data_IF_153849263200
#
_entry.id   IF_153849263200
#
_cell.length_a   1.000
_cell.length_b   1.000
_cell.length_c   1.000
_cell.angle_alpha   90.00
_cell.angle_beta   90.00
_cell.angle_gamma   90.00
#
_symmetry.space_group_name_H-M   'P 1'
#
loop_
_entity.id
_entity.type
_entity.pdbx_description
1 polymer ?
#
# COMPACT_ATOMS: atom_id res chain seq x y z
N UNK A 1 11.94 17.22 5.08
CA UNK A 1 11.17 17.55 6.07
C UNK A 1 9.79 16.35 6.09
N UNK A 2 9.59 15.74 6.90
CA UNK A 2 8.46 14.80 6.51
C UNK A 2 7.69 15.74 6.91
N UNK A 3 6.26 15.54 6.23
CA UNK A 3 5.04 16.30 6.36
C UNK A 3 4.55 16.12 7.71
N UNK A 4 3.64 16.67 8.22
CA UNK A 4 2.67 16.77 9.33
C UNK A 4 2.03 15.51 9.35
N UNK A 5 2.51 14.47 10.24
CA UNK A 5 1.74 13.34 10.38
C UNK A 5 2.42 11.70 10.55
N UNK A 6 3.13 11.62 9.59
CA UNK A 6 4.06 10.80 9.56
C UNK A 6 5.08 10.22 10.12
N UNK A 7 5.44 9.48 11.03
CA UNK A 7 7.21 9.53 11.78
C UNK A 7 7.50 8.12 11.62
N UNK A 8 8.89 7.82 11.34
CA UNK A 8 9.35 6.78 11.51
C UNK A 8 9.63 6.83 12.64
N UNK A 9 10.19 5.08 13.18
CA UNK A 9 10.28 4.80 14.44
C UNK A 9 11.82 3.42 14.40
N UNK A 10 12.70 4.01 14.54
CA UNK A 10 14.33 3.02 14.52
C UNK A 10 14.63 3.10 16.16
N UNK A 11 14.79 2.01 16.35
CA UNK A 11 15.92 1.47 17.70
C UNK A 11 16.91 2.78 18.01
N UNK A 12 16.45 3.82 18.74
CA UNK A 12 17.26 5.07 19.21
C UNK A 12 17.80 5.17 20.89
N UNK A 13 18.97 5.68 21.17
CA UNK A 13 19.36 5.99 22.33
C UNK A 13 19.17 7.64 22.66
N UNK A 14 18.55 7.87 24.14
CA UNK A 14 18.23 9.45 24.04
C UNK A 14 19.41 10.36 24.43
N UNK A 15 19.47 11.48 23.89
CA UNK A 15 20.45 12.51 24.59
C UNK A 15 19.87 13.71 25.29
N UNK A 16 18.37 13.79 25.82
CA UNK A 16 17.91 14.86 26.27
C UNK A 16 16.40 14.49 26.80
N UNK A 17 15.78 15.18 27.84
CA UNK A 17 14.60 15.22 28.26
C UNK A 17 13.28 14.91 27.39
N UNK A 18 13.34 15.78 26.40
CA UNK A 18 12.52 16.07 25.35
C UNK A 18 12.25 14.84 24.72
N UNK A 19 13.46 13.90 24.27
CA UNK A 19 14.03 12.71 23.77
C UNK A 19 12.78 11.62 24.90
N UNK A 20 12.72 11.42 26.28
CA UNK A 20 12.23 10.73 26.94
C UNK A 20 10.90 10.47 26.82
N UNK A 21 9.73 11.60 26.45
CA UNK A 21 8.54 11.12 26.15
C UNK A 21 8.19 10.63 24.79
N UNK A 22 8.91 10.98 23.88
CA UNK A 22 9.02 10.22 22.60
C UNK A 22 9.51 9.16 22.78
N UNK A 23 10.45 8.58 23.03
CA UNK A 23 11.04 6.80 23.67
C UNK A 23 10.01 6.20 24.39
N UNK A 24 8.85 6.79 25.32
CA UNK A 24 8.24 6.10 25.89
C UNK A 24 6.79 5.73 24.97
N UNK A 25 6.64 6.79 23.65
CA UNK A 25 5.32 6.64 23.30
C UNK A 25 5.72 5.52 22.16
N UNK A 26 7.46 5.62 21.28
CA UNK A 26 7.66 4.78 20.64
C UNK A 26 7.76 3.51 21.05
N UNK A 27 8.27 3.48 22.45
CA UNK A 27 8.62 1.77 23.07
C UNK A 27 6.72 1.40 23.03
N UNK A 28 5.67 1.79 23.64
CA UNK A 28 4.05 1.41 23.59
C UNK A 28 4.00 1.11 22.11
N UNK A 29 4.35 1.95 21.31
CA UNK A 29 4.13 1.89 19.72
C UNK A 29 4.75 0.20 19.20
N UNK A 30 5.96 -0.10 20.13
CA UNK A 30 6.49 -1.19 19.30
C UNK A 30 5.81 -2.30 20.17
N UNK A 31 6.10 -2.08 21.17
CA UNK A 31 5.28 -3.72 21.94
C UNK A 31 3.91 -3.85 21.32
N UNK A 32 2.69 -2.36 21.30
CA UNK A 32 2.11 -2.92 20.64
C UNK A 32 2.19 -3.69 19.80
N UNK A 33 2.77 -3.43 18.48
CA UNK A 33 3.13 -3.69 17.57
C UNK A 33 3.67 -5.64 17.48
N UNK A 34 4.24 -5.20 18.25
CA UNK A 34 4.62 -7.13 18.66
C UNK A 34 3.43 -8.32 19.25
N UNK A 35 2.44 -7.33 19.95
CA UNK A 35 1.58 -7.95 20.21
C UNK A 35 0.61 -8.35 19.11
N UNK A 36 0.44 -7.05 17.74
CA UNK A 36 -0.48 -7.45 16.82
C UNK A 36 -0.27 -8.71 16.12
N UNK A 37 1.58 -8.88 15.82
CA UNK A 37 2.00 -9.72 15.00
C UNK A 37 1.73 -10.87 15.49
N UNK A 38 1.57 -11.14 16.35
CA UNK A 38 1.03 -12.47 17.65
C UNK A 38 0.09 -12.99 17.52
N UNK A 39 -0.98 -12.19 17.80
CA UNK A 39 -2.37 -12.39 18.54
C UNK A 39 -3.62 -11.28 16.94
N UNK A 40 -3.05 -10.76 16.26
CA UNK A 40 -4.37 -9.80 15.47
C UNK A 40 -4.32 -10.57 14.40
N UNK A 41 -6.18 -10.33 14.16
CA UNK A 41 -6.75 -10.29 12.76
C UNK A 41 -6.16 -10.12 11.87
N UNK A 42 -5.50 -11.49 10.50
CA UNK A 42 -5.29 -11.23 9.69
C UNK A 42 -6.20 -10.80 8.49
N UNK A 43 -6.26 -9.92 7.98
CA UNK A 43 -6.80 -9.08 6.74
C UNK A 43 -6.46 -9.31 5.81
N UNK A 44 -4.79 -9.73 5.10
CA UNK A 44 -4.38 -10.18 4.07
C UNK A 44 -2.96 -10.53 4.09
N UNK A 45 -2.92 -11.64 3.10
CA UNK A 45 -1.30 -12.29 3.11
C UNK A 45 -1.10 -12.38 2.00
N UNK A 46 0.11 -11.79 1.46
CA UNK A 46 1.17 -12.07 0.33
C UNK A 46 2.34 -12.49 0.24
N UNK A 47 2.89 -12.18 -0.31
CA UNK A 47 4.18 -13.13 -0.39
C UNK A 47 5.38 -12.44 0.15
N UNK A 48 5.99 -11.14 0.35
CA UNK A 48 6.58 -10.61 0.90
C UNK A 48 5.83 -9.46 2.03
N UNK A 49 4.47 -9.66 2.62
CA UNK A 49 3.59 -9.32 3.68
C UNK A 49 2.82 -9.98 4.72
N UNK A 50 2.18 -9.46 5.85
CA UNK A 50 0.43 -9.62 5.94
C UNK A 50 0.51 -8.39 7.08
N UNK A 51 -1.13 -8.65 6.80
CA UNK A 51 -1.82 -7.43 7.29
C UNK A 51 -2.36 -7.19 8.14
N UNK A 52 -2.61 -7.06 9.12
CA UNK A 52 -3.29 -7.32 10.36
C UNK A 52 -4.36 -5.93 10.67
N UNK A 53 -5.50 -5.89 11.07
CA UNK A 53 -6.37 -5.07 11.62
C UNK A 53 -5.81 -4.75 13.16
N UNK A 54 -6.26 -3.05 13.80
CA UNK A 54 -5.77 -3.25 14.94
C UNK A 54 -7.27 -3.62 15.58
N UNK A 55 -7.22 -4.52 16.84
CA UNK A 55 -8.21 -4.56 17.47
C UNK A 55 -8.71 -3.40 18.39
N UNK A 56 -7.76 -2.60 18.94
CA UNK A 56 -8.42 -1.22 19.74
C UNK A 56 -9.07 -0.18 18.46
N UNK A 57 -8.47 -0.23 17.27
CA UNK A 57 -8.80 0.26 16.48
C UNK A 57 -8.86 0.03 15.00
N UNK A 58 -10.46 -0.50 14.62
CA UNK A 58 -10.63 -1.28 13.26
C UNK A 58 -10.26 -0.52 12.25
N UNK A 59 -10.18 0.81 12.41
CA UNK A 59 -9.91 1.62 10.86
C UNK A 59 -8.32 1.78 10.67
N UNK A 60 -7.57 1.10 11.78
CA UNK A 60 -6.31 1.35 11.72
C UNK A 60 -5.55 -0.34 11.24
N UNK A 61 -4.52 -0.35 10.53
CA UNK A 61 -3.79 -1.68 10.15
C UNK A 61 -2.56 -1.72 10.38
N UNK A 62 -2.02 -2.73 10.63
CA UNK A 62 -0.52 -2.90 10.65
C UNK A 62 0.28 -3.97 9.77
N UNK A 63 0.64 -3.73 8.86
CA UNK A 63 1.84 -4.31 7.38
C UNK A 63 2.92 -4.56 7.71
N UNK A 64 2.90 -6.34 8.43
CA UNK A 64 4.29 -6.50 8.33
C UNK A 64 5.46 -7.15 7.41
N UNK A 65 6.45 -7.13 7.32
CA UNK A 65 7.40 -7.51 6.45
C UNK A 65 7.50 -8.90 6.36
N UNK A 66 7.62 -9.91 5.76
CA UNK A 66 8.25 -11.33 5.89
C UNK A 66 9.45 -11.32 5.66
N UNK A 67 10.37 -11.62 6.38
CA UNK A 67 11.84 -11.68 6.20
C UNK A 67 12.50 -12.88 5.49
N UNK A 68 13.13 -12.97 4.83
CA UNK A 68 14.16 -13.81 4.26
C UNK A 68 13.57 -14.16 2.80
N UNK A 69 12.54 -13.57 2.48
CA UNK A 69 11.88 -13.55 1.01
C UNK A 69 12.87 -12.81 0.37
N UNK A 70 13.36 -13.90 -1.47
CA UNK A 70 13.75 -13.04 -1.82
C UNK A 70 13.49 -12.17 -3.08
N UNK A 71 11.95 -12.15 -2.87
CA UNK A 71 11.30 -11.00 -3.60
C UNK A 71 11.50 -9.94 -3.00
N UNK A 72 11.84 -9.59 -1.97
CA UNK A 72 12.20 -8.39 -0.99
C UNK A 72 13.18 -7.72 -2.04
N UNK A 73 14.22 -8.23 -2.53
CA UNK A 73 15.14 -7.83 -3.37
C UNK A 73 14.64 -6.49 -4.30
N UNK A 74 13.11 -6.37 -4.71
CA UNK A 74 12.82 -5.54 -5.70
C UNK A 74 11.94 -4.45 -4.68
N UNK A 75 11.65 -4.63 -3.63
CA UNK A 75 10.42 -3.67 -2.97
C UNK A 75 11.50 -2.69 -2.05
N UNK A 76 10.57 -1.48 -1.90
CA UNK A 76 11.58 -0.61 -1.24
C UNK A 76 10.98 -0.89 0.50
N UNK A 77 11.92 -0.17 1.41
CA UNK A 77 11.45 -0.32 2.81
C UNK A 77 10.42 0.14 2.90
N UNK A 78 9.32 0.07 4.35
CA UNK A 78 8.01 0.29 4.70
C UNK A 78 8.24 2.18 5.15
N UNK A 79 9.44 2.32 5.18
CA UNK A 79 9.52 3.96 5.28
C UNK A 79 9.23 4.60 4.07
N UNK A 80 10.20 4.10 2.62
CA UNK A 80 9.56 4.56 1.17
C UNK A 80 8.68 4.26 1.09
N UNK A 81 7.84 3.18 1.44
CA UNK A 81 6.26 2.83 0.86
C UNK A 81 5.59 3.56 1.56
N UNK A 82 5.90 4.23 3.15
CA UNK A 82 4.83 4.97 3.93
C UNK A 82 4.99 6.48 3.37
N UNK A 83 6.51 7.25 2.71
CA UNK A 83 6.46 8.39 1.75
C UNK A 83 5.58 8.34 0.41
N UNK A 84 5.27 7.18 -0.34
CA UNK A 84 4.64 6.97 -1.54
C UNK A 84 2.96 6.98 -1.02
N UNK A 85 2.71 6.60 -0.20
CA UNK A 85 1.01 6.65 0.52
C UNK A 85 0.67 8.27 0.90
N UNK A 86 1.91 8.72 1.65
CA UNK A 86 1.70 9.92 1.67
C UNK A 86 1.60 11.50 1.19
N UNK A 87 2.33 10.75 -0.07
CA UNK A 87 2.79 11.29 -1.34
C UNK A 87 0.64 11.52 -2.29
N UNK A 88 0.56 10.41 -2.27
CA UNK A 88 -0.75 10.02 -2.67
C UNK A 88 -1.85 9.80 -2.25
N UNK A 89 -2.17 10.16 -1.08
CA UNK A 89 -3.59 9.59 -0.12
C UNK A 89 -4.19 10.69 -0.54
N UNK A 90 -4.06 11.95 -1.06
CA UNK A 90 -4.79 13.48 -0.54
C UNK A 90 -5.02 13.67 -2.22
N UNK A 91 -4.40 12.66 -3.07
CA UNK A 91 -4.13 12.82 -4.81
C UNK A 91 -5.40 13.33 -5.31
N UNK A 92 -6.23 12.60 -5.24
CA UNK A 92 -7.87 12.46 -5.97
C UNK A 92 -8.86 12.03 -4.75
N UNK A 93 -9.67 12.74 -4.51
CA UNK A 93 -10.71 12.32 -4.03
C UNK A 93 -11.67 11.50 -4.30
N UNK A 94 -11.88 11.11 -5.64
CA UNK A 94 -12.29 10.04 -6.13
C UNK A 94 -11.53 8.17 -6.06
N UNK A 95 -10.24 8.37 -5.46
CA UNK A 95 -9.77 7.24 -5.32
C UNK A 95 -9.11 7.34 -4.01
N UNK A 96 -9.02 5.88 -3.02
CA UNK A 96 -9.03 6.40 -2.11
C UNK A 96 -7.46 5.40 -1.43
N UNK A 97 -6.59 5.83 -0.74
CA UNK A 97 -5.46 5.14 -0.56
C UNK A 97 -4.91 5.20 0.88
N UNK A 98 -4.62 4.09 1.68
CA UNK A 98 -4.28 3.94 3.02
C UNK A 98 -3.47 5.23 3.37
N UNK A 99 -3.66 6.54 4.66
CA UNK A 99 -2.74 7.24 4.64
C UNK A 99 -1.99 6.73 5.89
N UNK A 100 -0.55 6.71 5.63
CA UNK A 100 0.14 6.00 7.01
C UNK A 100 0.38 6.50 7.95
N UNK A 101 0.56 6.12 9.03
CA UNK A 101 1.04 6.74 10.39
C UNK A 101 2.11 6.56 11.05
N UNK A 102 2.45 5.38 11.02
CA UNK A 102 3.73 4.71 11.37
C UNK A 102 4.78 4.12 10.41
N UNK A 103 6.03 3.94 10.45
CA UNK A 103 6.83 2.72 9.59
C UNK A 103 7.99 2.63 10.84
N UNK A 104 8.17 1.52 11.74
CA UNK A 104 8.86 0.44 12.31
C UNK A 104 10.03 -0.02 11.36
N UNK A 105 11.05 0.51 11.63
CA UNK A 105 12.57 -0.42 11.56
C UNK A 105 13.15 -0.83 12.65
N UNK A 106 13.49 -2.35 13.00
CA UNK A 106 14.14 -2.68 13.97
C UNK A 106 15.25 -3.38 13.50
N UNK A 107 16.51 -2.93 14.06
CA UNK A 107 18.08 -4.06 13.78
C UNK A 107 17.59 -5.70 13.90
N UNK A 108 16.72 -6.41 12.78
CA UNK A 108 16.48 -7.41 12.60
C UNK A 108 15.78 -7.83 13.51
N UNK A 109 14.41 -7.31 13.92
CA UNK A 109 13.52 -7.92 14.53
C UNK A 109 11.70 -7.33 13.73
N UNK A 110 11.72 -6.20 13.76
CA UNK A 110 10.72 -6.17 12.54
C UNK A 110 10.63 -5.19 11.93
N UNK A 111 10.05 -4.87 10.77
CA UNK A 111 9.46 -4.34 9.76
C UNK A 111 8.14 -4.33 9.30
N UNK A 112 7.49 -3.05 10.31
CA UNK A 112 6.06 -2.46 9.90
C UNK A 112 5.74 -1.89 9.67
N UNK A 113 4.66 -1.32 8.42
CA UNK A 113 4.19 -0.22 8.47
C UNK A 113 2.77 0.21 8.83
N UNK A 114 2.22 1.22 9.65
CA UNK A 114 1.13 0.90 10.19
C UNK A 114 0.28 2.33 9.22
N UNK A 115 -1.08 2.17 9.31
CA UNK A 115 -1.80 2.59 8.11
C UNK A 115 -3.12 2.74 8.75
N UNK A 116 -4.07 4.11 7.90
CA UNK A 116 -5.47 4.06 7.93
C UNK A 116 -5.52 2.95 6.58
N UNK A 117 -6.61 1.92 7.39
CA UNK A 117 -7.05 0.77 6.76
C UNK A 117 -8.47 1.22 5.75
N UNK A 118 -8.44 0.64 4.65
CA UNK A 118 -9.71 1.35 3.29
C UNK A 118 -11.17 0.27 4.29
N UNK A 119 -12.07 0.97 5.01
CA UNK A 119 -13.39 0.07 5.13
C UNK A 119 -14.04 -0.06 4.30
N UNK A 120 -14.59 -1.41 4.50
CA UNK A 120 -15.89 -1.76 3.13
C UNK A 120 -14.97 -1.77 2.07
N UNK A 121 -13.86 -1.86 2.19
CA UNK A 121 -12.99 -2.15 0.29
C UNK A 121 -13.08 -3.91 0.68
N UNK A 122 -12.88 -4.13 -0.74
CA UNK A 122 -12.52 -5.66 -1.24
C UNK A 122 -11.23 -5.31 -2.50
N UNK A 123 -10.06 -6.14 -2.21
CA UNK A 123 -9.45 -5.93 -3.63
C UNK A 123 -10.20 -7.14 -4.83
N UNK A 124 -9.65 -6.82 -5.97
CA UNK A 124 -10.59 -7.22 -6.95
C UNK A 124 -10.46 -8.61 -7.25
N UNK A 125 -9.24 -8.98 -6.82
CA UNK A 125 -8.92 -10.63 -6.80
C UNK A 125 -10.11 -11.51 -5.78
N UNK A 126 -10.02 -10.95 -4.59
CA UNK A 126 -10.58 -11.12 -3.49
C UNK A 126 -12.64 -11.48 -4.33
N UNK A 127 -13.08 -9.87 -4.53
CA UNK A 127 -13.93 -9.97 -5.03
C UNK A 127 -14.29 -10.88 -6.10
N UNK A 128 -13.78 -11.50 -7.05
CA UNK A 128 -13.52 -12.55 -8.04
C UNK A 128 -13.66 -13.68 -7.46
N UNK A 129 -12.81 -13.98 -6.92
CA UNK A 129 -11.90 -15.76 -6.19
C UNK A 129 -13.55 -16.10 -5.31
N UNK A 130 -13.66 -14.85 -4.88
CA UNK A 130 -15.05 -15.28 -3.68
C UNK A 130 -16.54 -14.97 -3.66
N UNK A 131 -16.94 -14.41 -5.35
CA UNK A 131 -17.98 -13.66 -5.80
C UNK A 131 -18.53 -12.76 -5.34
N UNK A 132 -17.98 -12.15 -4.70
CA UNK A 132 -18.50 -10.94 -3.76
C UNK A 132 -19.56 -9.95 -4.93
N UNK A 133 -20.96 -9.72 -4.71
CA UNK A 133 -21.64 -8.78 -5.16
C UNK A 133 -21.10 -7.10 -5.37
N UNK A 134 -21.04 -6.70 -6.10
CA UNK A 134 -20.87 -5.47 -6.34
C UNK A 134 -22.11 -4.63 -6.28
N UNK A 135 -22.08 -3.19 -5.58
CA UNK A 135 -22.61 -2.52 -5.39
C UNK A 135 -24.15 -2.42 -6.51
N UNK A 136 -25.33 -2.34 -6.39
CA UNK A 136 -26.62 -2.34 -7.13
C UNK A 136 -26.06 -1.15 -8.56
N UNK A 137 -25.27 -0.55 -8.21
CA UNK A 137 -25.44 0.95 -8.95
C UNK A 137 -23.62 1.00 -9.16
N UNK A 138 -23.09 -0.03 -9.48
CA UNK A 138 -21.60 -0.19 -9.70
C UNK A 138 -21.22 -0.28 -11.19
N UNK A 139 -20.77 1.05 -11.53
CA UNK A 139 -20.11 1.35 -13.03
C UNK A 139 -18.50 1.09 -13.13
N UNK A 140 -18.24 0.37 -14.15
CA UNK A 140 -17.15 -0.47 -13.52
C UNK A 140 -16.23 0.81 -15.05
N UNK A 141 -16.86 1.53 -15.87
CA UNK A 141 -16.34 2.77 -16.98
C UNK A 141 -16.35 3.74 -16.07
N UNK A 142 -16.86 4.16 -14.77
CA UNK A 142 -16.66 5.31 -14.26
C UNK A 142 -15.96 5.34 -13.34
N UNK A 143 -15.71 2.94 -12.50
CA UNK A 143 -14.30 3.09 -11.76
C UNK A 143 -13.38 2.87 -12.40
N UNK A 144 -12.91 2.77 -13.89
CA UNK A 144 -12.11 2.96 -14.81
C UNK A 144 -11.28 4.12 -15.16
N UNK A 145 -12.07 5.31 -15.02
CA UNK A 145 -11.85 6.60 -15.63
C UNK A 145 -11.44 7.51 -14.04
N UNK A 146 -12.09 7.23 -12.85
CA UNK A 146 -10.89 7.68 -11.67
C UNK A 146 -9.93 6.55 -11.54
N UNK A 147 -9.45 5.30 -11.76
CA UNK A 147 -8.45 4.48 -11.44
C UNK A 147 -7.31 5.39 -12.42
N UNK A 148 -7.94 5.31 -13.88
CA UNK A 148 -6.87 5.83 -14.89
C UNK A 148 -6.56 7.78 -14.67
N UNK A 149 -7.15 8.59 -14.21
CA UNK A 149 -7.17 9.56 -13.48
C UNK A 149 -6.22 9.94 -12.25
N UNK A 150 -6.49 9.13 -11.07
CA UNK A 150 -5.36 8.83 -10.28
C UNK A 150 -3.83 8.40 -10.56
N UNK A 151 -3.31 7.22 -11.56
CA UNK A 151 -2.28 7.16 -12.08
C UNK A 151 -1.53 8.32 -12.95
N UNK A 152 -3.05 8.60 -14.04
CA UNK A 152 -2.19 9.84 -14.50
C UNK A 152 -1.53 11.18 -13.54
N UNK A 153 -2.63 11.19 -12.60
CA UNK A 153 -1.78 12.72 -11.34
C UNK A 153 -0.58 11.82 -10.82
N UNK A 154 -0.91 10.49 -10.53
CA UNK A 154 0.76 10.22 -9.81
C UNK A 154 1.66 10.16 -10.40
N UNK A 155 1.95 9.49 -11.60
CA UNK A 155 2.47 9.72 -12.88
C UNK A 155 2.49 11.32 -12.99
N UNK A 156 2.13 12.18 -13.79
CA UNK A 156 2.84 13.64 -14.01
C UNK A 156 2.61 14.48 -12.96
N UNK A 157 2.66 14.13 -11.73
CA UNK A 157 2.59 15.90 -10.68
C UNK A 157 3.26 15.19 -9.81
N UNK A 158 3.50 13.83 -9.23
CA UNK A 158 4.10 13.41 -8.01
C UNK A 158 5.33 12.81 -8.72
N UNK A 159 5.14 12.34 -9.93
CA UNK A 159 6.84 11.57 -10.76
C UNK A 159 6.45 9.88 -9.70
N UNK A 160 5.62 9.43 -9.42
CA UNK A 160 5.49 8.42 -8.55
C UNK A 160 4.90 7.26 -9.30
N UNK A 161 5.34 5.82 -9.67
CA UNK A 161 4.82 5.08 -10.59
C UNK A 161 4.85 3.46 -9.14
N UNK A 162 3.75 3.08 -9.34
CA UNK A 162 3.20 2.23 -8.73
C UNK A 162 4.18 0.68 -9.26
N UNK A 163 3.90 0.81 -10.19
CA UNK A 163 4.67 -1.01 -10.75
C UNK A 163 3.68 -2.11 -10.34
N UNK A 164 3.07 -2.26 -9.45
CA UNK A 164 2.71 -3.30 -9.04
C UNK A 164 0.85 -3.37 -8.62
N UNK A 165 0.61 -2.14 -10.03
CA UNK A 165 -0.85 -1.87 -10.03
C UNK A 165 -1.86 -2.88 -10.56
N UNK A 166 -2.01 -4.28 -10.06
CA UNK A 166 -2.48 -5.84 -10.17
C UNK A 166 -3.55 -5.57 -9.50
N UNK A 167 -4.79 -6.97 -9.93
CA UNK A 167 -6.12 -7.19 -9.07
C UNK A 167 -6.29 -7.48 -7.70
N UNK A 168 -4.83 -7.46 -6.79
CA UNK A 168 -4.91 -7.60 -5.48
C UNK A 168 -4.24 -6.51 -4.80
N UNK A 169 -4.13 -5.17 -5.54
CA UNK A 169 -3.75 -4.44 -4.92
C UNK A 169 -4.43 -2.35 -5.60
N UNK A 170 -5.53 -3.08 -6.21
CA UNK A 170 -7.09 -2.43 -6.68
C UNK A 170 -8.17 -2.78 -5.70
N UNK A 171 -8.38 -2.21 -4.78
CA UNK A 171 -9.78 -2.41 -4.58
C UNK A 171 -10.97 -2.28 -4.97
N UNK A 172 -12.09 -2.05 -4.53
CA UNK A 172 -13.49 -1.80 -4.44
C UNK A 172 -14.65 -1.35 -3.03
N UNK A 173 -14.71 0.04 -2.73
CA UNK A 173 -15.66 0.34 -2.12
C UNK A 173 -17.03 -0.54 -2.23
N UNK A 174 -17.60 -1.31 -1.26
CA UNK A 174 -18.91 -2.37 -1.47
C UNK A 174 -20.01 -1.41 -1.57
N UNK A 175 -19.44 -0.18 -0.41
CA UNK A 175 -21.05 0.50 -0.72
C UNK A 175 -21.21 1.47 -1.45
N UNK A 176 -20.16 1.98 -2.00
CA UNK A 176 -20.12 3.34 -2.83
C UNK A 176 -19.53 2.79 -4.55
N UNK A 177 -19.03 2.16 -4.68
CA UNK A 177 -18.29 1.70 -5.71
C UNK A 177 -16.76 2.44 -5.92
N UNK A 178 -16.89 3.25 -5.26
CA UNK A 178 -15.14 3.88 -5.41
C UNK A 178 -14.21 3.10 -5.42
N UNK A 179 -12.71 3.75 -6.19
CA UNK A 179 -11.55 2.61 -6.36
C UNK A 179 -10.90 2.91 -4.55
N UNK A 180 -10.23 1.87 -4.40
CA UNK A 180 -8.90 2.49 -3.92
C UNK A 180 -7.74 1.55 -4.02
N UNK A 181 -6.37 1.95 -3.60
CA UNK A 181 -5.37 1.58 -4.16
C UNK A 181 -4.21 1.64 -3.14
N UNK A 182 -3.42 0.24 -3.08
CA UNK A 182 -2.90 -0.83 -1.44
C UNK A 182 -1.26 -0.59 -2.69
N UNK A 183 -0.99 -0.76 -1.40
CA UNK A 183 0.42 -1.39 -1.37
C UNK A 183 1.82 -1.22 -2.51
N UNK A 184 2.05 0.22 -2.16
CA UNK A 184 2.92 0.83 -2.83
C UNK A 184 4.78 0.34 -2.56
N UNK A 185 4.57 -1.17 -2.18
CA UNK A 185 6.00 -1.63 -2.07
C UNK A 185 6.84 -1.80 -3.09
N UNK A 186 6.24 -1.69 -4.04
CA UNK A 186 6.84 -2.31 -5.41
C UNK A 186 7.43 -0.45 -6.16
N UNK A 187 6.97 0.54 -5.40
CA UNK A 187 6.95 1.97 -6.11
C UNK A 187 7.86 2.82 -6.52
N UNK A 188 8.49 3.35 -6.85
CA UNK A 188 9.50 4.45 -7.37
C UNK A 188 8.87 5.61 -8.19
N UNK A 189 10.08 6.42 -7.27
CA UNK A 189 10.09 8.13 -7.52
C UNK A 189 11.21 8.48 -8.97
N UNK A 190 10.71 8.92 -9.35
CA UNK A 190 11.77 9.28 -10.90
C UNK A 190 11.73 11.25 -10.36
N UNK A 191 13.34 11.42 -10.08
CA UNK A 191 13.79 12.64 -10.02
C UNK A 191 14.61 13.24 -11.59
N UNK A 192 14.95 12.49 -12.20
CA UNK A 192 15.72 12.45 -14.02
C UNK A 192 14.53 11.94 -14.52
N UNK A 193 14.28 12.44 -15.46
CA UNK A 193 13.27 12.21 -16.64
C UNK A 193 13.70 11.27 -17.61
N UNK A 194 14.99 10.73 -18.06
CA UNK A 194 15.61 9.83 -18.48
C UNK A 194 15.61 8.51 -17.79
N UNK A 195 15.45 8.54 -16.78
CA UNK A 195 15.07 7.03 -16.33
C UNK A 195 14.25 6.42 -16.52
N UNK A 196 14.12 5.00 -16.92
CA UNK A 196 12.67 4.08 -17.02
C UNK A 196 12.31 3.90 -15.79
N UNK A 197 10.69 4.40 -15.72
CA UNK A 197 10.48 4.32 -14.03
C UNK A 197 9.86 2.66 -13.89
N UNK A 198 9.81 1.90 -15.10
CA UNK A 198 9.68 0.52 -15.22
C UNK A 198 10.95 -0.73 -15.19
N UNK A 199 11.84 0.02 -15.11
CA UNK A 199 13.24 -0.99 -14.87
C UNK A 199 13.91 -0.69 -13.58
N UNK A 200 14.07 -1.71 -13.05
CA UNK A 200 14.85 -1.69 -12.15
C UNK A 200 16.29 -2.88 -12.40
N UNK A 201 17.36 -2.35 -11.96
CA UNK A 201 18.63 -2.74 -12.31
C UNK A 201 19.00 -3.45 -10.42
N UNK A 202 19.43 -4.94 -10.69
CA UNK A 202 20.00 -5.52 -9.41
C UNK A 202 21.67 -5.81 -8.89
N UNK A 203 22.13 -5.81 -8.07
CA UNK A 203 22.96 -5.83 -7.82
C UNK A 203 23.90 -6.55 -8.75
N UNK A 204 23.60 -7.48 -9.62
CA UNK A 204 24.42 -8.31 -10.35
C UNK A 204 23.93 -7.72 -11.90
N UNK A 205 23.64 -6.62 -12.22
CA UNK A 205 23.23 -6.06 -13.23
C UNK A 205 22.37 -6.40 -14.18
N UNK A 206 21.42 -7.10 -13.62
CA UNK A 206 20.27 -7.95 -14.42
C UNK A 206 18.89 -6.91 -14.02
N UNK A 207 18.20 -6.96 -15.47
CA UNK A 207 17.07 -5.61 -15.54
C UNK A 207 16.17 -6.56 -15.58
N UNK A 208 15.21 -6.31 -13.87
CA UNK A 208 13.78 -6.82 -14.13
C UNK A 208 12.95 -5.15 -14.58
N UNK A 209 12.24 -5.65 -15.60
CA UNK A 209 11.02 -4.63 -16.17
C UNK A 209 9.83 -4.98 -15.61
N UNK A 210 9.19 -3.88 -14.80
CA UNK A 210 7.69 -4.16 -14.55
C UNK A 210 6.89 -3.50 -15.14
N UNK A 211 5.40 -4.51 -15.54
CA UNK A 211 4.67 -4.24 -16.65
C UNK A 211 3.72 -3.50 -16.56
N UNK A 212 4.09 -1.64 -17.20
CA UNK A 212 3.51 -0.34 -17.04
C UNK A 212 2.06 -0.44 -16.24
N UNK A 213 1.97 0.51 -15.35
CA UNK A 213 0.59 0.47 -14.79
C UNK A 213 -0.76 1.19 -15.50
N UNK A 214 -0.53 1.79 -16.76
CA UNK A 214 -1.89 1.60 -17.88
C UNK A 214 -2.43 0.27 -17.89
N UNK A 215 -1.14 -0.69 -18.29
CA UNK A 215 -1.23 -1.74 -19.16
C UNK A 215 -2.24 -2.92 -18.14
N UNK A 216 -1.71 -3.03 -16.85
CA UNK A 216 -2.40 -3.65 -15.60
C UNK A 216 -3.41 -3.36 -15.19
N UNK A 217 -4.05 -1.51 -15.10
CA UNK A 217 -5.34 -1.14 -15.26
C UNK A 217 -6.08 -1.61 -16.08
N UNK A 218 -5.74 -1.83 -17.27
CA UNK A 218 -6.64 -2.25 -18.22
C UNK A 218 -6.99 -3.71 -18.22
N UNK A 219 -5.78 -4.79 -17.51
CA UNK A 219 -6.18 -5.66 -16.99
C UNK A 219 -7.00 -6.02 -16.02
N UNK A 220 -6.80 -5.45 -15.20
CA UNK A 220 -8.20 -5.23 -14.00
C UNK A 220 -9.59 -4.74 -14.45
N UNK A 221 -9.61 -3.98 -15.33
CA UNK A 221 -11.11 -3.78 -15.70
C UNK A 221 -11.54 -4.80 -16.81
N UNK A 222 -10.66 -5.36 -17.73
CA UNK A 222 -11.22 -6.56 -18.46
C UNK A 222 -11.09 -7.49 -17.52
N UNK A 223 -10.64 -7.60 -16.69
CA UNK A 223 -11.21 -9.20 -15.34
C UNK A 223 -12.64 -8.62 -14.82
N UNK A 224 -12.70 -7.39 -14.29
CA UNK A 224 -13.72 -7.14 -13.19
C UNK A 224 -15.05 -7.09 -14.51
N UNK A 225 -15.03 -6.35 -15.85
CA UNK A 225 -15.84 -6.10 -16.90
C UNK A 225 -16.35 -8.29 -17.29
N UNK A 226 -15.47 -9.03 -17.72
CA UNK A 226 -15.82 -10.54 -17.25
C UNK A 226 -16.60 -10.66 -16.16
N UNK A 227 -16.13 -10.79 -15.06
CA UNK A 227 -16.81 -10.55 -14.06
C UNK A 227 -18.07 -10.39 -14.11
N UNK A 228 -18.54 -8.96 -14.15
CA UNK A 228 -19.81 -8.94 -14.01
C UNK A 228 -20.71 -9.46 -15.13
N UNK A 229 -20.38 -9.90 -16.51
CA UNK A 229 -20.30 -10.05 -17.26
C UNK A 229 -20.87 -11.81 -17.20
N UNK A 230 -20.28 -12.87 -16.26
CA UNK A 230 -20.43 -13.58 -16.04
C UNK A 230 -21.50 -14.27 -14.55
N UNK A 231 -21.68 -13.25 -14.19
CA UNK A 231 -22.17 -13.21 -12.99
C UNK A 231 -24.08 -12.52 -13.06
N UNK A 232 -24.63 -11.76 -14.15
CA UNK A 232 -25.75 -11.17 -14.39
C UNK A 232 -26.43 -12.05 -15.35
#
# INVERSE_FOLDING_TARGET
MLKEGFKEITSFQPESENDLNLELLEGEILEKTKEVEKKGDIIGEGETARVYVCESNPEVCYKFIKRGNASYRYRVDTKKEGLFLLETCDLDNDVEVPKPYYSIITKGEIEALIMKRLVDYISIDDLIRNKVKLPDNFDYEIFFDQLKKFFDKAHNNKKIFHRDAHRGNIMINLKTGKPGVIDFGASKKLYISSDNPYEQIDVNSDVFIYTKDEIRIREVVRDLKKYIYDNN
#
